data_IF_280109391588
#
_entry.id   IF_280109391588
#
_cell.length_a   1.000
_cell.length_b   1.000
_cell.length_c   1.000
_cell.angle_alpha   90.00
_cell.angle_beta   90.00
_cell.angle_gamma   90.00
#
_symmetry.space_group_name_H-M   'P 1'
#
loop_
_entity.id
_entity.type
_entity.pdbx_description
1 polymer ?
#
# COMPACT_ATOMS: atom_id res chain seq x y z
N UNK A 2 4.78 -3.91 -25.26
CA UNK A 2 4.46 -3.79 -23.85
C UNK A 2 4.69 -2.36 -23.35
N UNK A 3 5.64 -2.18 -22.45
CA UNK A 3 5.96 -0.87 -21.94
C UNK A 3 7.36 -0.87 -21.35
N UNK A 4 8.22 -0.02 -21.92
CA UNK A 4 9.59 0.12 -21.42
C UNK A 4 9.53 0.91 -20.14
N UNK A 5 10.30 0.49 -19.15
CA UNK A 5 10.35 1.23 -17.90
C UNK A 5 11.72 1.81 -17.80
N UNK A 6 11.82 3.01 -17.22
CA UNK A 6 13.10 3.73 -17.13
C UNK A 6 14.10 2.85 -16.45
N UNK A 7 15.30 2.75 -17.00
CA UNK A 7 16.33 2.05 -16.26
C UNK A 7 16.66 2.93 -15.07
N UNK A 8 16.95 2.31 -13.95
CA UNK A 8 17.20 3.08 -12.73
C UNK A 8 18.62 2.81 -12.18
N UNK A 9 19.42 3.87 -12.13
CA UNK A 9 20.81 3.80 -11.71
C UNK A 9 21.62 4.96 -12.25
N UNK A 10 22.91 4.99 -11.93
CA UNK A 10 23.81 6.01 -12.46
C UNK A 10 23.85 5.92 -13.97
N UNK A 11 23.84 7.06 -14.64
CA UNK A 11 23.73 7.06 -16.09
C UNK A 11 25.12 7.11 -16.75
N UNK A 12 26.04 6.31 -16.22
CA UNK A 12 27.34 6.11 -16.84
C UNK A 12 27.50 4.69 -17.40
N UNK A 13 27.78 4.59 -18.69
CA UNK A 13 28.11 3.29 -19.26
C UNK A 13 27.57 2.96 -20.63
N UNK A 14 27.87 1.74 -21.07
CA UNK A 14 27.35 1.28 -22.34
C UNK A 14 25.94 0.74 -22.15
N UNK A 15 25.01 1.39 -22.85
CA UNK A 15 23.60 1.03 -22.83
C UNK A 15 23.39 -0.25 -23.61
N UNK A 16 22.64 -1.19 -23.01
CA UNK A 16 22.25 -2.43 -23.65
C UNK A 16 20.75 -2.68 -23.53
N UNK A 17 20.20 -3.41 -24.49
CA UNK A 17 18.75 -3.60 -24.65
C UNK A 17 18.48 -4.98 -25.24
N UNK A 18 18.00 -5.90 -24.41
CA UNK A 18 17.69 -7.24 -24.87
C UNK A 18 16.45 -7.26 -25.75
N UNK A 19 15.63 -6.21 -25.66
CA UNK A 19 14.38 -6.18 -26.39
C UNK A 19 13.27 -6.92 -25.65
N UNK A 20 12.16 -7.16 -26.34
CA UNK A 20 11.00 -7.78 -25.71
C UNK A 20 10.73 -9.17 -26.25
N UNK A 21 10.43 -10.11 -25.36
CA UNK A 21 10.13 -11.49 -25.74
C UNK A 21 8.77 -11.96 -25.21
N UNK A 22 8.43 -13.22 -25.47
CA UNK A 22 7.20 -13.76 -24.91
C UNK A 22 7.31 -13.96 -23.42
N UNK A 23 8.45 -14.47 -22.96
CA UNK A 23 8.67 -14.62 -21.52
C UNK A 23 10.14 -14.84 -21.19
N UNK A 24 10.43 -14.93 -19.88
CA UNK A 24 11.78 -15.11 -19.33
C UNK A 24 12.01 -16.52 -18.76
N UNK A 25 12.98 -17.24 -19.31
CA UNK A 25 13.20 -18.63 -18.92
C UNK A 25 14.23 -18.77 -17.79
N UNK A 26 15.12 -17.80 -17.69
CA UNK A 26 16.27 -17.92 -16.81
C UNK A 26 16.98 -16.58 -16.58
N UNK A 27 17.46 -16.38 -15.36
CA UNK A 27 18.15 -15.16 -14.98
C UNK A 27 19.53 -15.48 -14.48
N UNK A 28 20.51 -14.69 -14.91
CA UNK A 28 21.88 -14.92 -14.50
C UNK A 28 22.41 -13.73 -13.76
N UNK A 29 22.82 -13.92 -12.51
CA UNK A 29 23.41 -12.80 -11.78
C UNK A 29 24.79 -13.11 -11.24
N UNK A 30 25.77 -12.35 -11.71
CA UNK A 30 27.13 -12.46 -11.24
C UNK A 30 27.47 -11.27 -10.35
N UNK A 31 27.81 -11.57 -9.09
CA UNK A 31 28.09 -10.53 -8.12
C UNK A 31 29.43 -9.84 -8.36
N UNK A 32 29.50 -8.56 -8.02
CA UNK A 32 30.75 -7.82 -8.05
C UNK A 32 31.35 -7.77 -6.64
N UNK A 33 32.31 -6.88 -6.44
CA UNK A 33 32.92 -6.77 -5.10
C UNK A 33 32.00 -6.03 -4.14
N UNK A 34 31.48 -4.87 -4.54
CA UNK A 34 30.42 -4.24 -3.75
C UNK A 34 29.04 -4.70 -4.26
N UNK A 35 28.70 -4.29 -5.48
CA UNK A 35 27.35 -4.54 -6.00
C UNK A 35 27.19 -5.64 -7.05
N UNK A 36 26.48 -5.31 -8.14
CA UNK A 36 26.23 -6.29 -9.20
C UNK A 36 27.19 -6.11 -10.37
N UNK A 37 27.87 -7.19 -10.71
CA UNK A 37 28.75 -7.18 -11.87
C UNK A 37 27.97 -7.51 -13.11
N UNK A 38 27.43 -8.71 -13.12
CA UNK A 38 27.17 -9.42 -14.36
C UNK A 38 25.75 -9.95 -14.49
N UNK A 39 25.05 -9.51 -15.54
CA UNK A 39 23.75 -10.08 -15.82
C UNK A 39 23.68 -10.64 -17.23
N UNK A 40 22.76 -11.60 -17.37
CA UNK A 40 22.50 -12.29 -18.61
C UNK A 40 21.10 -12.84 -18.49
N UNK A 41 20.37 -12.88 -19.59
CA UNK A 41 19.02 -13.42 -19.53
C UNK A 41 18.81 -14.42 -20.62
N UNK A 42 17.99 -15.42 -20.34
CA UNK A 42 17.63 -16.41 -21.33
C UNK A 42 16.13 -16.33 -21.49
N UNK A 43 15.66 -16.05 -22.70
CA UNK A 43 14.25 -15.79 -22.90
C UNK A 43 13.62 -16.86 -23.73
N UNK A 44 12.30 -16.80 -23.85
CA UNK A 44 11.57 -17.65 -24.76
C UNK A 44 10.65 -16.76 -25.59
N UNK A 45 10.60 -17.08 -26.89
CA UNK A 45 9.81 -16.36 -27.88
C UNK A 45 9.27 -17.43 -28.82
N UNK A 46 7.95 -17.61 -28.84
CA UNK A 46 7.36 -18.70 -29.57
C UNK A 46 7.93 -20.03 -29.08
N UNK A 47 8.41 -20.84 -30.02
CA UNK A 47 8.98 -22.14 -29.69
C UNK A 47 10.49 -22.01 -29.73
N UNK A 48 10.97 -20.84 -29.35
CA UNK A 48 12.37 -20.51 -29.57
C UNK A 48 13.05 -20.01 -28.29
N UNK A 49 14.03 -20.76 -27.82
CA UNK A 49 14.79 -20.31 -26.67
C UNK A 49 15.80 -19.32 -27.19
N UNK A 50 15.77 -18.11 -26.64
CA UNK A 50 16.66 -17.03 -27.03
C UNK A 50 17.66 -16.73 -25.95
N UNK A 51 18.87 -17.27 -26.06
CA UNK A 51 19.90 -16.95 -25.08
C UNK A 51 20.47 -15.57 -25.38
N UNK A 52 20.57 -14.72 -24.36
CA UNK A 52 20.91 -13.33 -24.55
C UNK A 52 22.35 -12.98 -24.30
N UNK A 53 22.74 -11.77 -24.70
CA UNK A 53 24.10 -11.31 -24.50
C UNK A 53 24.34 -11.02 -23.04
N UNK A 54 25.59 -11.10 -22.63
CA UNK A 54 25.95 -10.77 -21.27
C UNK A 54 26.22 -9.27 -21.13
N UNK A 55 26.04 -8.73 -19.92
CA UNK A 55 26.23 -7.30 -19.70
C UNK A 55 27.02 -7.01 -18.42
N UNK A 56 28.26 -6.56 -18.55
CA UNK A 56 29.17 -6.50 -17.43
C UNK A 56 30.11 -7.69 -17.49
N UNK A 57 31.00 -7.82 -16.52
CA UNK A 57 32.00 -8.88 -16.58
C UNK A 57 32.04 -9.67 -15.29
N UNK A 58 32.37 -10.95 -15.40
CA UNK A 58 32.29 -11.87 -14.28
C UNK A 58 33.35 -11.60 -13.25
N UNK A 59 33.14 -12.10 -12.04
CA UNK A 59 34.09 -11.93 -10.95
C UNK A 59 34.43 -13.30 -10.37
N UNK A 60 35.50 -13.36 -9.58
CA UNK A 60 35.95 -14.61 -8.95
C UNK A 60 34.86 -15.24 -8.08
N UNK A 61 33.76 -14.51 -7.90
CA UNK A 61 32.63 -14.96 -7.08
C UNK A 61 31.80 -16.02 -7.79
N UNK A 62 31.69 -15.88 -9.10
CA UNK A 62 30.89 -16.79 -9.89
C UNK A 62 29.61 -16.11 -10.31
N UNK A 63 28.67 -16.90 -10.83
CA UNK A 63 27.40 -16.41 -11.33
C UNK A 63 26.28 -17.35 -10.93
N UNK A 64 25.28 -16.84 -10.22
CA UNK A 64 24.20 -17.69 -9.77
C UNK A 64 23.01 -17.65 -10.75
N UNK A 65 22.38 -18.81 -10.96
CA UNK A 65 21.25 -18.94 -11.87
C UNK A 65 19.92 -19.00 -11.16
N UNK A 66 18.90 -18.47 -11.83
CA UNK A 66 17.58 -18.44 -11.29
C UNK A 66 16.60 -18.74 -12.41
N UNK A 67 16.18 -19.99 -12.47
CA UNK A 67 15.37 -20.47 -13.57
C UNK A 67 13.89 -20.25 -13.28
N UNK A 68 13.17 -19.77 -14.28
CA UNK A 68 11.75 -19.50 -14.15
C UNK A 68 10.95 -20.57 -14.89
N UNK A 69 10.11 -21.30 -14.16
CA UNK A 69 9.36 -22.42 -14.76
C UNK A 69 8.52 -21.96 -15.92
N UNK A 70 8.26 -22.87 -16.85
CA UNK A 70 7.47 -22.52 -18.04
C UNK A 70 6.06 -22.13 -17.67
N UNK A 71 5.53 -22.67 -16.57
CA UNK A 71 4.20 -22.31 -16.14
C UNK A 71 4.26 -21.07 -15.25
N UNK A 72 5.20 -20.18 -15.55
CA UNK A 72 5.60 -19.21 -14.55
C UNK A 72 6.36 -17.99 -15.10
N UNK A 73 6.12 -16.82 -14.51
CA UNK A 73 6.78 -15.61 -14.99
C UNK A 73 7.14 -14.60 -13.89
N UNK A 74 7.86 -13.54 -14.28
CA UNK A 74 8.35 -12.55 -13.32
C UNK A 74 7.38 -11.39 -13.13
N UNK A 75 7.00 -11.14 -11.89
CA UNK A 75 6.05 -10.07 -11.64
C UNK A 75 6.79 -8.81 -11.25
N UNK A 76 7.91 -8.93 -10.54
CA UNK A 76 8.75 -7.75 -10.33
C UNK A 76 10.21 -8.00 -9.99
N UNK A 77 10.97 -6.94 -10.20
CA UNK A 77 12.36 -6.95 -9.86
C UNK A 77 12.53 -5.81 -8.91
N UNK A 78 12.99 -6.14 -7.71
CA UNK A 78 13.24 -5.15 -6.70
C UNK A 78 14.73 -4.97 -6.58
N UNK A 79 15.18 -3.75 -6.30
CA UNK A 79 16.61 -3.54 -6.20
C UNK A 79 17.09 -2.33 -5.41
N UNK A 80 18.42 -2.20 -5.36
CA UNK A 80 19.08 -1.08 -4.69
C UNK A 80 20.19 -0.48 -5.53
N UNK A 81 20.03 0.78 -5.91
CA UNK A 81 21.10 1.50 -6.57
C UNK A 81 21.83 2.40 -5.56
N UNK A 82 23.07 2.76 -5.84
CA UNK A 82 23.86 3.55 -4.89
C UNK A 82 25.09 4.18 -5.53
N UNK A 83 25.51 5.34 -5.04
CA UNK A 83 26.80 5.90 -5.44
C UNK A 83 27.82 5.45 -4.39
N UNK A 84 28.70 4.54 -4.76
CA UNK A 84 29.68 4.02 -3.81
C UNK A 84 31.09 4.30 -4.36
N UNK A 85 32.13 4.05 -3.56
CA UNK A 85 33.52 4.33 -3.93
C UNK A 85 33.80 5.86 -3.97
N UNK A 86 32.71 6.63 -3.83
CA UNK A 86 32.64 8.05 -4.18
C UNK A 86 32.87 8.21 -5.69
N UNK A 87 32.58 7.12 -6.42
CA UNK A 87 32.76 7.06 -7.86
C UNK A 87 31.65 7.81 -8.58
N UNK A 88 32.03 8.52 -9.64
CA UNK A 88 31.16 9.40 -10.43
C UNK A 88 29.70 8.93 -10.65
N UNK A 89 29.50 7.61 -10.78
CA UNK A 89 28.17 7.09 -11.08
C UNK A 89 27.61 6.18 -9.98
N UNK A 90 26.29 6.24 -9.81
CA UNK A 90 25.60 5.21 -9.05
C UNK A 90 25.70 3.90 -9.85
N UNK A 91 25.74 2.77 -9.13
CA UNK A 91 25.67 1.45 -9.72
C UNK A 91 24.60 0.62 -9.00
N UNK A 92 24.17 -0.48 -9.60
CA UNK A 92 23.17 -1.32 -8.98
C UNK A 92 23.84 -2.29 -8.04
N UNK A 93 23.38 -2.33 -6.79
CA UNK A 93 24.08 -3.06 -5.75
C UNK A 93 23.37 -4.32 -5.27
N UNK A 94 22.06 -4.45 -5.52
CA UNK A 94 21.28 -5.61 -5.03
C UNK A 94 20.00 -5.88 -5.83
N UNK A 95 19.66 -7.15 -6.04
CA UNK A 95 18.46 -7.49 -6.81
C UNK A 95 17.69 -8.66 -6.22
N UNK A 96 16.36 -8.59 -6.29
CA UNK A 96 15.48 -9.70 -5.91
C UNK A 96 14.46 -9.93 -7.01
N UNK A 97 14.13 -11.18 -7.26
CA UNK A 97 13.17 -11.49 -8.31
C UNK A 97 11.93 -12.12 -7.70
N UNK A 98 10.75 -11.59 -8.04
CA UNK A 98 9.52 -12.21 -7.59
C UNK A 98 8.81 -12.86 -8.74
N UNK A 99 8.36 -14.07 -8.49
CA UNK A 99 7.76 -14.93 -9.48
C UNK A 99 6.25 -15.01 -9.29
N UNK A 100 5.53 -15.16 -10.39
CA UNK A 100 4.09 -15.29 -10.31
C UNK A 100 3.66 -16.39 -9.36
N UNK A 101 4.33 -17.53 -9.43
CA UNK A 101 4.04 -18.63 -8.50
C UNK A 101 4.56 -18.32 -7.08
N UNK A 102 5.21 -17.18 -6.91
CA UNK A 102 5.63 -16.81 -5.58
C UNK A 102 7.00 -17.30 -5.24
N UNK A 103 7.73 -17.80 -6.23
CA UNK A 103 9.14 -18.06 -6.03
C UNK A 103 9.82 -16.72 -5.81
N UNK A 104 10.82 -16.67 -4.95
CA UNK A 104 11.58 -15.44 -4.81
C UNK A 104 13.06 -15.74 -4.73
N UNK A 105 13.86 -15.03 -5.52
CA UNK A 105 15.28 -15.36 -5.67
C UNK A 105 16.04 -15.11 -4.37
N UNK A 106 16.04 -13.86 -3.92
CA UNK A 106 16.68 -13.53 -2.66
C UNK A 106 15.77 -12.64 -1.85
N UNK A 107 15.74 -12.82 -0.53
CA UNK A 107 14.88 -11.99 0.33
C UNK A 107 15.38 -10.55 0.33
N UNK A 108 14.48 -9.61 0.23
CA UNK A 108 14.90 -8.24 0.17
C UNK A 108 15.56 -7.94 1.48
N UNK A 109 16.53 -7.04 1.46
CA UNK A 109 17.16 -6.61 2.68
C UNK A 109 17.37 -5.11 2.63
N UNK A 110 17.55 -4.50 3.79
CA UNK A 110 17.75 -3.07 3.88
C UNK A 110 19.20 -2.81 3.65
N UNK A 111 19.50 -2.11 2.59
CA UNK A 111 20.86 -1.82 2.25
C UNK A 111 20.72 -0.34 2.08
N UNK A 112 21.79 0.41 2.27
CA UNK A 112 21.66 1.85 2.11
C UNK A 112 21.63 2.06 0.64
N UNK A 113 21.23 3.22 0.17
CA UNK A 113 21.20 3.47 -1.25
C UNK A 113 19.71 3.55 -1.41
N UNK A 114 19.23 3.76 -2.63
CA UNK A 114 17.82 3.82 -2.86
C UNK A 114 17.31 2.48 -3.32
N UNK A 115 16.11 2.13 -2.88
CA UNK A 115 15.36 1.04 -3.50
C UNK A 115 14.59 1.50 -4.72
N UNK A 116 14.56 0.65 -5.73
CA UNK A 116 13.71 0.86 -6.89
C UNK A 116 12.97 -0.44 -7.13
N UNK A 117 11.96 -0.40 -8.00
CA UNK A 117 11.31 -1.64 -8.38
C UNK A 117 10.64 -1.59 -9.75
N UNK A 118 10.99 -2.53 -10.59
CA UNK A 118 10.32 -2.67 -11.85
C UNK A 118 9.18 -3.60 -11.60
N UNK A 119 7.97 -3.10 -11.72
CA UNK A 119 6.81 -3.74 -11.15
C UNK A 119 5.72 -3.86 -12.13
N UNK A 120 4.67 -4.53 -11.72
CA UNK A 120 3.48 -4.62 -12.50
C UNK A 120 3.51 -5.99 -13.06
N UNK A 121 2.53 -6.34 -13.85
CA UNK A 121 2.26 -7.73 -14.03
C UNK A 121 3.26 -8.66 -14.63
N UNK A 122 3.90 -8.38 -15.75
CA UNK A 122 4.81 -9.38 -16.31
C UNK A 122 6.05 -8.90 -16.94
N UNK A 123 7.20 -9.19 -16.37
CA UNK A 123 8.43 -8.77 -17.02
C UNK A 123 8.68 -9.62 -18.23
N UNK A 124 8.69 -8.98 -19.40
CA UNK A 124 8.87 -9.64 -20.69
C UNK A 124 10.15 -9.24 -21.40
N UNK A 125 11.06 -8.59 -20.68
CA UNK A 125 12.38 -8.29 -21.21
C UNK A 125 13.09 -7.23 -20.41
N UNK A 126 14.41 -7.14 -20.60
CA UNK A 126 15.26 -6.19 -19.87
C UNK A 126 16.08 -5.28 -20.75
N UNK A 127 16.65 -4.28 -20.08
CA UNK A 127 17.55 -3.32 -20.69
C UNK A 127 18.21 -2.63 -19.53
N UNK A 128 19.40 -2.12 -19.75
CA UNK A 128 20.09 -1.43 -18.69
C UNK A 128 21.34 -0.80 -19.24
N UNK A 129 22.23 -0.45 -18.32
CA UNK A 129 23.45 0.22 -18.69
C UNK A 129 24.57 -0.38 -17.87
N UNK A 130 25.58 -0.90 -18.52
CA UNK A 130 26.67 -1.53 -17.81
C UNK A 130 28.02 -1.06 -18.29
N UNK A 131 28.97 -1.01 -17.37
CA UNK A 131 30.32 -0.59 -17.67
C UNK A 131 31.21 -1.63 -17.06
N UNK A 132 31.13 -2.84 -17.58
CA UNK A 132 31.93 -3.92 -17.05
C UNK A 132 31.31 -4.35 -15.70
N UNK A 133 30.29 -3.64 -15.26
CA UNK A 133 29.47 -3.97 -14.11
C UNK A 133 28.15 -3.27 -14.29
N UNK A 134 27.10 -3.76 -13.65
CA UNK A 134 25.79 -3.17 -13.87
C UNK A 134 25.72 -1.82 -13.23
N UNK A 135 25.30 -0.83 -13.99
CA UNK A 135 25.19 0.54 -13.47
C UNK A 135 23.75 1.02 -13.36
N UNK A 136 22.88 0.49 -14.21
CA UNK A 136 21.46 0.81 -14.14
C UNK A 136 20.64 -0.30 -14.80
N UNK A 137 19.39 -0.44 -14.40
CA UNK A 137 18.56 -1.49 -14.96
C UNK A 137 17.11 -1.05 -15.13
N UNK A 138 16.56 -1.38 -16.30
CA UNK A 138 15.14 -1.27 -16.52
C UNK A 138 14.64 -2.62 -16.98
N UNK A 139 13.38 -2.65 -17.40
CA UNK A 139 12.76 -3.85 -17.96
C UNK A 139 11.50 -3.43 -18.70
N UNK A 140 10.88 -4.40 -19.37
CA UNK A 140 9.62 -4.17 -20.06
C UNK A 140 8.50 -4.93 -19.37
N UNK A 141 7.42 -4.25 -19.04
CA UNK A 141 6.31 -4.92 -18.38
C UNK A 141 5.14 -4.99 -19.35
N UNK A 142 4.43 -6.12 -19.33
CA UNK A 142 3.18 -6.24 -20.06
C UNK A 142 2.04 -6.46 -19.10
N UNK A 143 1.16 -5.46 -18.96
CA UNK A 143 -0.01 -5.63 -18.11
C UNK A 143 -0.95 -6.68 -18.68
N UNK A 144 -1.35 -7.65 -17.85
CA UNK A 144 -2.28 -8.67 -18.32
C UNK A 144 -3.67 -8.10 -18.63
N UNK A 145 -4.20 -8.52 -19.78
CA UNK A 145 -5.48 -8.00 -20.28
C UNK A 145 -6.69 -8.62 -19.59
N UNK A 146 -6.52 -9.83 -19.07
CA UNK A 146 -7.62 -10.58 -18.45
C UNK A 146 -7.85 -10.14 -17.01
N UNK A 147 -8.59 -9.06 -16.84
CA UNK A 147 -8.75 -8.52 -15.50
C UNK A 147 -10.01 -9.11 -14.88
N UNK A 148 -9.81 -9.98 -13.91
CA UNK A 148 -10.91 -10.67 -13.22
C UNK A 148 -11.88 -9.67 -12.62
N UNK A 149 -11.43 -8.92 -11.63
CA UNK A 149 -12.26 -7.90 -11.02
C UNK A 149 -12.32 -6.69 -11.92
N UNK A 150 -13.10 -6.76 -13.00
CA UNK A 150 -13.26 -5.64 -13.93
C UNK A 150 -13.70 -4.41 -13.14
N UNK A 151 -13.24 -3.24 -13.58
CA UNK A 151 -13.61 -1.98 -12.96
C UNK A 151 -12.84 -0.83 -13.58
N UNK A 152 -13.19 0.40 -13.21
CA UNK A 152 -12.46 1.57 -13.72
C UNK A 152 -12.21 2.62 -12.65
N UNK A 153 -11.23 3.47 -12.91
CA UNK A 153 -10.91 4.57 -12.02
C UNK A 153 -11.61 5.90 -12.42
N UNK A 154 -12.24 6.55 -11.45
CA UNK A 154 -12.96 7.80 -11.66
C UNK A 154 -12.49 8.89 -10.73
N UNK A 155 -12.13 10.04 -11.29
CA UNK A 155 -11.75 11.20 -10.49
C UNK A 155 -12.99 12.00 -10.12
N UNK A 156 -13.55 11.66 -8.98
CA UNK A 156 -14.73 12.33 -8.44
C UNK A 156 -14.55 13.83 -8.33
N UNK A 157 -15.52 14.57 -8.85
CA UNK A 157 -15.50 16.02 -8.74
C UNK A 157 -15.98 16.49 -7.37
N UNK A 158 -15.48 17.63 -6.95
CA UNK A 158 -15.74 18.15 -5.60
C UNK A 158 -16.02 19.64 -5.65
N UNK A 159 -16.79 20.12 -4.69
CA UNK A 159 -17.25 21.50 -4.75
C UNK A 159 -17.09 22.30 -3.46
N UNK A 160 -17.65 21.82 -2.36
CA UNK A 160 -17.72 22.64 -1.16
C UNK A 160 -16.45 23.09 -0.44
N UNK A 161 -16.59 23.43 0.84
CA UNK A 161 -15.45 23.65 1.73
C UNK A 161 -14.91 22.27 2.08
N UNK A 162 -13.90 21.86 1.33
CA UNK A 162 -13.38 20.51 1.44
C UNK A 162 -12.43 20.41 2.61
N UNK A 163 -12.01 19.17 2.93
CA UNK A 163 -10.88 18.95 3.83
C UNK A 163 -9.61 19.28 3.02
N UNK A 164 -9.78 19.32 1.70
CA UNK A 164 -8.80 19.90 0.81
C UNK A 164 -7.54 19.10 0.66
N UNK A 165 -6.42 19.69 1.04
CA UNK A 165 -5.12 19.06 0.88
C UNK A 165 -4.65 18.53 2.21
N UNK A 166 -4.67 17.20 2.37
CA UNK A 166 -4.05 16.61 3.53
C UNK A 166 -3.74 15.11 3.37
N UNK A 167 -3.24 14.51 4.44
CA UNK A 167 -2.98 13.07 4.45
C UNK A 167 -2.95 12.67 5.91
N UNK A 168 -2.88 11.36 6.14
CA UNK A 168 -2.97 10.81 7.49
C UNK A 168 -4.27 11.18 8.20
N UNK A 169 -5.35 11.31 7.43
CA UNK A 169 -6.68 11.54 7.98
C UNK A 169 -7.57 10.28 7.85
N UNK A 170 -8.86 10.42 8.15
CA UNK A 170 -9.76 9.27 8.10
C UNK A 170 -11.11 9.52 7.47
N UNK A 171 -11.58 8.54 6.70
CA UNK A 171 -12.87 8.65 6.01
C UNK A 171 -13.81 7.45 6.23
N UNK A 172 -15.11 7.71 6.15
CA UNK A 172 -16.11 6.62 6.20
C UNK A 172 -17.34 7.05 5.41
N UNK A 173 -18.14 6.08 4.97
CA UNK A 173 -19.42 6.42 4.35
C UNK A 173 -20.57 6.16 5.31
N UNK A 174 -21.58 7.01 5.24
CA UNK A 174 -22.87 6.75 5.87
C UNK A 174 -23.94 7.16 4.85
N UNK A 175 -24.76 6.19 4.44
CA UNK A 175 -25.73 6.44 3.39
C UNK A 175 -25.06 6.93 2.14
N UNK A 176 -25.56 8.02 1.55
CA UNK A 176 -24.95 8.55 0.35
C UNK A 176 -24.04 9.76 0.69
N UNK A 177 -23.49 9.78 1.90
CA UNK A 177 -22.63 10.87 2.36
C UNK A 177 -21.29 10.34 2.87
N UNK A 178 -20.19 10.96 2.45
CA UNK A 178 -18.88 10.52 2.95
C UNK A 178 -18.25 11.56 3.85
N UNK A 179 -17.78 11.09 5.00
CA UNK A 179 -17.29 11.95 6.06
C UNK A 179 -15.77 11.80 6.19
N UNK A 180 -15.10 12.92 6.46
CA UNK A 180 -13.65 12.98 6.63
C UNK A 180 -13.30 13.69 7.93
N UNK A 181 -12.14 13.33 8.49
CA UNK A 181 -11.72 13.91 9.76
C UNK A 181 -10.21 13.86 10.04
N UNK A 182 -9.71 14.93 10.65
CA UNK A 182 -8.33 14.99 11.10
C UNK A 182 -7.40 15.18 9.92
N UNK A 183 -6.11 14.95 10.14
CA UNK A 183 -5.12 15.02 9.07
C UNK A 183 -4.00 16.06 9.21
N UNK A 184 -3.03 16.02 8.28
CA UNK A 184 -1.87 16.93 8.31
C UNK A 184 -1.63 17.52 6.92
N UNK A 185 -1.11 18.75 6.90
CA UNK A 185 -0.75 19.42 5.64
C UNK A 185 0.74 19.76 5.57
N UNK A 186 1.25 20.50 6.56
CA UNK A 186 2.67 20.58 6.73
C UNK A 186 3.10 19.36 7.59
N UNK A 187 4.30 18.82 7.37
CA UNK A 187 4.83 17.72 8.19
C UNK A 187 4.48 17.81 9.66
N UNK A 188 3.72 16.83 10.14
CA UNK A 188 3.44 16.63 11.55
C UNK A 188 2.66 17.74 12.23
N UNK A 189 1.90 18.51 11.45
CA UNK A 189 1.05 19.57 12.01
C UNK A 189 -0.44 19.31 11.69
N UNK A 190 -1.20 18.84 12.69
CA UNK A 190 -2.64 18.59 12.52
C UNK A 190 -3.36 19.85 12.09
N UNK A 191 -4.31 19.79 11.15
CA UNK A 191 -5.02 21.01 10.76
C UNK A 191 -6.17 21.40 11.71
N UNK A 192 -7.31 20.69 11.64
CA UNK A 192 -8.50 21.12 12.39
C UNK A 192 -9.22 20.01 13.15
N UNK A 193 -10.40 20.35 13.66
CA UNK A 193 -11.24 19.38 14.35
C UNK A 193 -12.52 19.20 13.57
N UNK A 194 -12.61 19.81 12.40
CA UNK A 194 -13.87 19.74 11.66
C UNK A 194 -14.16 18.35 11.15
N UNK A 195 -15.46 18.07 11.01
CA UNK A 195 -15.89 16.82 10.42
C UNK A 195 -16.49 17.15 9.07
N UNK A 196 -15.70 16.99 8.02
CA UNK A 196 -16.15 17.39 6.69
C UNK A 196 -17.09 16.35 6.12
N UNK A 197 -18.07 16.78 5.33
CA UNK A 197 -19.07 15.86 4.78
C UNK A 197 -19.36 16.16 3.32
N UNK A 198 -19.53 15.07 2.58
CA UNK A 198 -19.62 15.09 1.15
C UNK A 198 -20.93 14.48 0.68
N UNK A 199 -21.74 15.30 0.02
CA UNK A 199 -22.99 14.85 -0.55
C UNK A 199 -22.73 14.32 -1.94
N UNK A 200 -22.95 13.01 -2.12
CA UNK A 200 -22.60 12.33 -3.34
C UNK A 200 -23.44 12.82 -4.50
N UNK A 201 -24.76 12.87 -4.31
CA UNK A 201 -25.67 13.34 -5.36
C UNK A 201 -25.37 14.80 -5.74
N UNK A 202 -24.97 15.61 -4.75
CA UNK A 202 -24.54 17.00 -5.01
C UNK A 202 -23.09 17.08 -5.43
N UNK A 203 -22.31 16.05 -5.08
CA UNK A 203 -20.85 16.05 -5.21
C UNK A 203 -20.29 17.32 -4.55
N UNK A 204 -20.72 17.59 -3.31
CA UNK A 204 -20.33 18.85 -2.63
C UNK A 204 -19.98 18.75 -1.12
N UNK A 205 -18.98 19.52 -0.71
CA UNK A 205 -18.44 19.48 0.64
C UNK A 205 -19.02 20.50 1.61
N UNK A 206 -18.90 20.22 2.90
CA UNK A 206 -19.25 21.21 3.94
C UNK A 206 -18.84 20.73 5.31
N UNK A 207 -18.68 21.64 6.28
CA UNK A 207 -18.42 21.19 7.64
C UNK A 207 -19.70 20.66 8.27
N UNK A 208 -19.66 19.44 8.80
CA UNK A 208 -20.79 18.94 9.58
C UNK A 208 -20.95 19.78 10.85
N UNK A 209 -22.22 19.99 11.26
CA UNK A 209 -22.53 20.54 12.58
C UNK A 209 -22.25 19.46 13.60
N UNK A 210 -22.06 19.85 14.86
CA UNK A 210 -21.79 18.86 15.90
C UNK A 210 -22.34 19.24 17.29
N UNK A 211 -22.55 18.24 18.14
CA UNK A 211 -22.94 18.48 19.54
C UNK A 211 -22.07 17.60 20.41
N UNK A 212 -22.23 17.70 21.73
CA UNK A 212 -21.64 16.74 22.64
C UNK A 212 -20.12 16.79 22.76
N UNK A 213 -19.54 15.69 23.22
CA UNK A 213 -18.10 15.62 23.46
C UNK A 213 -17.28 15.64 22.16
N UNK A 214 -17.08 16.84 21.62
CA UNK A 214 -16.19 17.03 20.48
C UNK A 214 -14.77 16.65 20.88
N UNK A 215 -14.03 16.00 19.96
CA UNK A 215 -12.66 15.55 20.24
C UNK A 215 -11.78 16.64 20.83
N UNK A 216 -11.02 16.28 21.86
CA UNK A 216 -10.29 17.25 22.68
C UNK A 216 -9.16 17.92 21.90
N UNK A 217 -8.58 17.19 20.94
CA UNK A 217 -7.44 17.67 20.17
C UNK A 217 -7.63 17.51 18.68
N UNK A 218 -7.23 18.53 17.92
CA UNK A 218 -7.13 18.39 16.48
C UNK A 218 -5.92 17.52 16.18
N UNK A 219 -6.04 16.58 15.24
CA UNK A 219 -4.97 15.60 15.09
C UNK A 219 -4.72 14.97 13.70
N UNK A 220 -3.65 14.18 13.65
CA UNK A 220 -3.25 13.42 12.46
C UNK A 220 -2.93 11.98 12.84
N UNK A 221 -2.83 11.12 11.83
CA UNK A 221 -2.56 9.71 12.05
C UNK A 221 -3.76 9.03 12.66
N UNK A 222 -4.92 9.66 12.46
CA UNK A 222 -6.19 9.22 13.03
C UNK A 222 -6.96 8.24 12.11
N UNK A 223 -7.77 7.37 12.72
CA UNK A 223 -8.60 6.45 11.90
C UNK A 223 -10.09 6.49 12.25
N UNK A 224 -10.95 6.20 11.26
CA UNK A 224 -12.40 6.05 11.53
C UNK A 224 -13.20 5.16 10.57
N UNK A 225 -14.15 4.41 11.12
CA UNK A 225 -15.00 3.51 10.33
C UNK A 225 -16.46 3.79 10.66
N UNK A 226 -17.35 3.41 9.74
CA UNK A 226 -18.79 3.64 9.94
C UNK A 226 -19.50 2.36 10.33
N UNK A 227 -20.31 2.42 11.39
CA UNK A 227 -21.25 1.32 11.64
C UNK A 227 -22.69 1.80 11.70
N UNK A 228 -23.48 1.27 10.78
CA UNK A 228 -24.83 1.74 10.57
C UNK A 228 -24.73 3.19 10.16
N UNK A 229 -25.28 4.07 10.98
CA UNK A 229 -25.29 5.47 10.66
C UNK A 229 -24.45 6.21 11.69
N UNK A 230 -23.81 5.46 12.57
CA UNK A 230 -22.97 6.11 13.55
C UNK A 230 -21.49 5.89 13.17
N UNK A 231 -20.72 6.99 13.13
CA UNK A 231 -19.26 6.93 12.87
C UNK A 231 -18.48 6.63 14.15
N UNK A 232 -17.35 5.95 14.02
CA UNK A 232 -16.50 5.57 15.17
C UNK A 232 -15.08 5.97 14.88
N UNK A 233 -14.46 6.65 15.84
CA UNK A 233 -13.15 7.28 15.64
C UNK A 233 -12.14 6.99 16.76
N UNK A 234 -10.92 6.59 16.35
CA UNK A 234 -9.86 6.28 17.32
C UNK A 234 -8.46 6.76 16.94
N UNK A 235 -7.71 7.11 17.99
CA UNK A 235 -6.30 7.43 17.92
C UNK A 235 -5.98 8.76 17.26
N UNK A 236 -4.82 8.84 16.64
CA UNK A 236 -4.34 10.11 16.12
C UNK A 236 -3.50 10.85 17.17
N UNK A 237 -2.81 11.90 16.73
CA UNK A 237 -2.04 12.70 17.66
C UNK A 237 -2.00 14.13 17.17
N UNK A 238 -1.76 15.05 18.10
CA UNK A 238 -1.48 16.44 17.76
C UNK A 238 0.01 16.70 17.77
N UNK A 239 0.36 17.96 17.53
CA UNK A 239 1.74 18.43 17.57
C UNK A 239 2.54 17.97 18.80
N UNK A 240 1.91 18.01 19.96
CA UNK A 240 2.61 17.70 21.21
C UNK A 240 2.65 16.21 21.60
N UNK A 241 2.40 15.33 20.63
CA UNK A 241 2.35 13.89 20.89
C UNK A 241 1.34 13.62 22.02
N UNK A 242 0.21 14.31 21.96
CA UNK A 242 -0.91 14.00 22.84
C UNK A 242 -1.94 13.21 22.02
N UNK A 243 -2.63 12.25 22.65
CA UNK A 243 -3.44 11.29 21.92
C UNK A 243 -4.95 11.42 22.14
N UNK A 244 -5.74 11.13 21.10
CA UNK A 244 -7.20 11.06 21.24
C UNK A 244 -7.69 9.69 21.75
N UNK A 245 -8.82 9.69 22.45
CA UNK A 245 -9.43 8.44 22.88
C UNK A 245 -10.39 7.92 21.82
N UNK A 246 -11.47 7.28 22.25
CA UNK A 246 -12.40 6.63 21.34
C UNK A 246 -13.78 7.31 21.34
N UNK A 247 -14.07 8.02 20.26
CA UNK A 247 -15.30 8.80 20.14
C UNK A 247 -16.24 8.16 19.12
N UNK A 248 -17.48 8.65 19.07
CA UNK A 248 -18.44 8.29 18.03
C UNK A 248 -19.28 9.49 17.63
N UNK A 249 -19.93 9.40 16.47
CA UNK A 249 -20.73 10.51 15.96
C UNK A 249 -22.00 10.02 15.27
N UNK A 250 -23.13 10.28 15.93
CA UNK A 250 -24.43 9.87 15.41
C UNK A 250 -24.82 10.80 14.26
N UNK A 251 -24.77 10.31 13.03
CA UNK A 251 -24.92 11.22 11.88
C UNK A 251 -26.33 11.76 11.72
N UNK A 252 -27.31 10.95 12.13
CA UNK A 252 -28.69 11.41 12.08
C UNK A 252 -28.90 12.43 13.20
N UNK A 253 -28.11 12.27 14.26
CA UNK A 253 -28.19 13.08 15.45
C UNK A 253 -27.10 14.14 15.51
N UNK A 254 -26.07 13.97 14.70
CA UNK A 254 -25.05 14.98 14.57
C UNK A 254 -24.46 15.36 15.89
N UNK A 255 -24.27 14.40 16.76
CA UNK A 255 -23.77 14.69 18.08
C UNK A 255 -22.56 13.85 18.39
N UNK A 256 -21.49 14.46 18.89
CA UNK A 256 -20.33 13.67 19.31
C UNK A 256 -20.54 12.94 20.61
N UNK A 257 -19.65 12.00 20.89
CA UNK A 257 -19.77 11.13 22.04
C UNK A 257 -18.45 10.43 22.38
N UNK A 258 -17.83 10.80 23.48
CA UNK A 258 -16.60 10.12 23.91
C UNK A 258 -16.91 8.74 24.49
N UNK A 259 -16.83 7.70 23.64
CA UNK A 259 -17.23 6.35 24.02
C UNK A 259 -16.30 5.78 25.08
N UNK A 260 -15.00 5.98 24.92
CA UNK A 260 -14.08 5.63 26.00
C UNK A 260 -12.84 6.54 25.98
N UNK A 261 -12.46 7.02 27.14
CA UNK A 261 -11.34 7.92 27.29
C UNK A 261 -9.99 7.27 27.08
N UNK A 262 -8.99 8.04 26.70
CA UNK A 262 -7.65 7.53 26.60
C UNK A 262 -7.29 7.16 28.00
N UNK A 263 -6.46 6.17 28.18
CA UNK A 263 -6.05 5.78 29.49
C UNK A 263 -7.09 4.89 30.10
N UNK A 264 -8.17 4.67 29.38
CA UNK A 264 -9.17 3.74 29.78
C UNK A 264 -9.19 2.59 28.80
N UNK A 265 -9.33 2.90 27.52
CA UNK A 265 -9.36 1.87 26.51
C UNK A 265 -7.98 1.46 26.02
N UNK A 266 -7.93 0.89 24.79
CA UNK A 266 -6.72 0.31 24.19
C UNK A 266 -5.59 1.33 24.03
N UNK A 267 -4.34 0.85 24.04
CA UNK A 267 -3.15 1.72 24.11
C UNK A 267 -3.22 2.92 23.18
N UNK A 268 -3.03 4.12 23.74
CA UNK A 268 -3.12 5.30 22.89
C UNK A 268 -2.00 5.29 21.82
N UNK A 269 -2.36 5.64 20.59
CA UNK A 269 -1.51 5.39 19.45
C UNK A 269 -1.89 6.19 18.22
N UNK A 270 -1.11 6.04 17.15
CA UNK A 270 -1.40 6.67 15.88
C UNK A 270 -0.81 5.86 14.72
N UNK A 271 -1.44 6.00 13.55
CA UNK A 271 -1.15 5.22 12.34
C UNK A 271 -1.35 3.72 12.58
N UNK A 272 -2.33 3.44 13.44
CA UNK A 272 -2.94 2.13 13.60
C UNK A 272 -3.84 1.85 12.40
N UNK A 273 -4.53 0.71 12.41
CA UNK A 273 -5.45 0.36 11.35
C UNK A 273 -6.80 0.05 11.98
N UNK A 274 -7.86 0.11 11.17
CA UNK A 274 -9.22 -0.05 11.68
C UNK A 274 -10.22 -0.72 10.74
N UNK A 275 -11.23 -1.37 11.34
CA UNK A 275 -12.32 -1.94 10.54
C UNK A 275 -13.55 -2.25 11.37
N UNK A 276 -14.63 -2.69 10.74
CA UNK A 276 -15.85 -3.01 11.44
C UNK A 276 -16.71 -4.07 10.74
N UNK A 277 -17.50 -4.80 11.50
CA UNK A 277 -18.25 -5.91 10.95
C UNK A 277 -19.70 -6.00 11.41
N UNK A 278 -20.32 -4.88 11.72
CA UNK A 278 -21.73 -4.89 12.01
C UNK A 278 -21.94 -5.13 13.46
N UNK A 279 -20.93 -5.66 14.11
CA UNK A 279 -21.03 -5.95 15.52
C UNK A 279 -19.90 -5.42 16.37
N UNK A 280 -18.71 -5.31 15.83
CA UNK A 280 -17.60 -4.81 16.60
C UNK A 280 -16.77 -3.87 15.81
N UNK A 281 -16.04 -3.02 16.51
CA UNK A 281 -15.10 -2.16 15.81
C UNK A 281 -13.68 -2.55 16.22
N UNK A 282 -12.82 -2.73 15.21
CA UNK A 282 -11.50 -3.30 15.39
C UNK A 282 -10.36 -2.29 15.21
N UNK A 283 -9.40 -2.39 16.12
CA UNK A 283 -8.22 -1.55 16.11
C UNK A 283 -6.93 -2.38 16.20
N UNK A 284 -6.06 -2.23 15.18
CA UNK A 284 -4.81 -3.00 15.09
C UNK A 284 -3.53 -2.18 14.97
N UNK A 285 -2.46 -2.70 15.56
CA UNK A 285 -1.10 -2.19 15.39
C UNK A 285 -0.90 -0.70 15.59
N UNK A 286 -0.08 -0.10 14.73
CA UNK A 286 0.18 1.33 14.80
C UNK A 286 1.21 1.69 15.84
N UNK A 287 1.41 3.00 16.06
CA UNK A 287 2.51 3.45 16.89
C UNK A 287 2.02 4.06 18.21
N UNK A 288 2.44 3.45 19.32
CA UNK A 288 2.15 3.96 20.63
C UNK A 288 3.16 5.03 20.94
N UNK A 289 3.05 5.59 22.13
CA UNK A 289 4.03 6.55 22.62
C UNK A 289 5.47 6.04 22.52
N UNK A 290 5.66 4.73 22.60
CA UNK A 290 7.00 4.19 22.70
C UNK A 290 7.36 3.17 21.61
N UNK A 291 6.41 2.33 21.23
CA UNK A 291 6.66 1.24 20.30
C UNK A 291 5.58 1.11 19.21
N UNK A 292 5.91 0.44 18.11
CA UNK A 292 4.90 -0.02 17.15
C UNK A 292 4.18 -1.18 17.84
N UNK A 293 2.97 -1.51 17.41
CA UNK A 293 2.24 -2.60 18.08
C UNK A 293 1.80 -3.68 17.11
N UNK A 294 1.45 -4.84 17.67
CA UNK A 294 0.90 -5.96 16.89
C UNK A 294 -0.43 -6.42 17.49
N UNK A 295 -0.85 -5.72 18.52
CA UNK A 295 -2.07 -6.10 19.22
C UNK A 295 -3.32 -5.71 18.45
N UNK A 296 -4.41 -6.39 18.74
CA UNK A 296 -5.70 -6.05 18.17
C UNK A 296 -6.76 -6.05 19.27
N UNK A 297 -7.64 -5.05 19.23
CA UNK A 297 -8.72 -4.97 20.20
C UNK A 297 -10.02 -4.79 19.46
N UNK A 298 -11.07 -5.38 20.02
CA UNK A 298 -12.41 -5.30 19.44
C UNK A 298 -13.31 -4.53 20.40
N UNK A 299 -14.31 -3.86 19.87
CA UNK A 299 -15.21 -3.16 20.77
C UNK A 299 -16.65 -3.40 20.33
N UNK A 300 -17.38 -4.11 21.19
CA UNK A 300 -18.75 -4.47 20.85
C UNK A 300 -19.62 -3.27 21.09
N UNK A 301 -20.44 -2.91 20.10
CA UNK A 301 -21.40 -1.82 20.28
C UNK A 301 -22.54 -2.21 21.22
N UNK A 302 -23.23 -3.32 20.91
CA UNK A 302 -24.31 -3.83 21.76
C UNK A 302 -23.84 -3.94 23.21
N UNK A 303 -22.79 -4.73 23.46
CA UNK A 303 -22.25 -4.86 24.82
C UNK A 303 -21.47 -3.62 25.27
N UNK A 304 -21.47 -2.57 24.43
CA UNK A 304 -20.72 -1.32 24.64
C UNK A 304 -19.38 -1.50 25.40
N UNK A 305 -18.48 -2.34 24.89
CA UNK A 305 -17.29 -2.72 25.69
C UNK A 305 -16.09 -3.28 24.91
N UNK A 306 -14.89 -2.92 25.35
CA UNK A 306 -13.64 -3.37 24.73
C UNK A 306 -13.22 -4.76 25.17
N UNK A 307 -12.92 -5.60 24.20
CA UNK A 307 -12.28 -6.89 24.42
C UNK A 307 -10.88 -6.86 23.83
N UNK A 308 -9.91 -7.41 24.54
CA UNK A 308 -8.54 -7.52 24.04
C UNK A 308 -8.30 -8.89 23.40
N UNK A 309 -8.00 -8.89 22.12
CA UNK A 309 -7.84 -10.14 21.36
C UNK A 309 -6.51 -10.84 21.61
N UNK A 310 -6.45 -12.08 21.18
CA UNK A 310 -5.25 -12.88 21.39
C UNK A 310 -4.08 -12.22 20.70
N UNK A 311 -2.91 -12.26 21.31
CA UNK A 311 -1.75 -11.67 20.70
C UNK A 311 -0.96 -12.66 19.86
N UNK A 312 -0.74 -12.30 18.59
CA UNK A 312 0.00 -13.04 17.56
C UNK A 312 1.47 -13.38 17.88
N UNK A 313 2.15 -12.58 18.70
CA UNK A 313 3.56 -12.81 18.93
C UNK A 313 4.40 -12.89 17.64
N UNK A 314 5.67 -13.24 17.78
CA UNK A 314 6.70 -13.14 16.74
C UNK A 314 6.27 -13.35 15.29
N UNK A 315 5.28 -14.22 15.08
CA UNK A 315 4.73 -14.58 13.75
C UNK A 315 4.43 -13.33 12.94
N UNK A 316 3.90 -12.34 13.65
CA UNK A 316 3.34 -11.14 13.08
C UNK A 316 3.92 -9.92 13.82
N UNK A 317 4.97 -9.35 13.23
CA UNK A 317 5.69 -8.26 13.87
C UNK A 317 4.86 -6.96 13.95
N UNK A 318 5.00 -6.27 15.09
CA UNK A 318 4.43 -4.94 15.30
C UNK A 318 4.62 -4.03 14.08
N UNK A 319 3.59 -3.26 13.75
CA UNK A 319 3.61 -2.49 12.52
C UNK A 319 2.60 -1.37 12.53
N UNK A 320 2.81 -0.38 11.66
CA UNK A 320 1.83 0.65 11.42
C UNK A 320 1.63 0.80 9.92
N UNK A 321 0.56 1.49 9.51
CA UNK A 321 0.32 1.77 8.10
C UNK A 321 -0.01 0.48 7.35
N UNK A 322 -0.50 -0.51 8.09
CA UNK A 322 -0.92 -1.73 7.45
C UNK A 322 -2.37 -1.63 7.05
N UNK A 323 -2.81 -2.45 6.10
CA UNK A 323 -4.21 -2.49 5.71
C UNK A 323 -4.99 -3.43 6.60
N UNK A 324 -6.19 -3.03 7.04
CA UNK A 324 -6.99 -3.95 7.85
C UNK A 324 -8.41 -3.94 7.34
N UNK A 325 -8.88 -5.09 6.86
CA UNK A 325 -10.27 -5.15 6.34
C UNK A 325 -10.98 -6.43 6.79
N UNK A 326 -12.28 -6.43 6.94
CA UNK A 326 -12.93 -7.68 7.29
C UNK A 326 -13.33 -8.44 6.05
N UNK A 327 -12.48 -9.34 5.60
CA UNK A 327 -12.70 -9.97 4.33
C UNK A 327 -13.87 -10.87 4.32
N UNK A 328 -13.94 -11.77 5.28
CA UNK A 328 -15.22 -12.36 5.58
C UNK A 328 -15.36 -13.01 6.89
N UNK A 329 -16.13 -12.41 7.76
CA UNK A 329 -16.18 -12.91 9.11
C UNK A 329 -14.82 -12.80 9.78
N UNK A 330 -13.77 -12.53 9.02
CA UNK A 330 -12.42 -12.48 9.60
C UNK A 330 -11.71 -11.13 9.42
N UNK A 331 -10.79 -10.78 10.31
CA UNK A 331 -10.03 -9.54 10.11
C UNK A 331 -8.72 -9.79 9.37
N UNK A 332 -8.43 -8.97 8.38
CA UNK A 332 -7.24 -9.16 7.56
C UNK A 332 -6.23 -8.05 7.72
N UNK A 333 -5.00 -8.46 8.01
CA UNK A 333 -3.91 -7.55 8.14
C UNK A 333 -3.08 -7.70 6.90
N UNK A 334 -2.89 -6.61 6.17
CA UNK A 334 -2.14 -6.70 4.94
C UNK A 334 -1.00 -5.72 4.91
N UNK A 335 0.22 -6.26 4.86
CA UNK A 335 1.41 -5.47 4.63
C UNK A 335 1.62 -4.50 5.73
N UNK A 336 2.33 -3.43 5.49
CA UNK A 336 2.57 -2.48 6.55
C UNK A 336 4.01 -2.08 6.72
N UNK A 337 4.34 -1.49 7.85
CA UNK A 337 5.69 -1.07 8.20
C UNK A 337 6.15 -1.52 9.59
N UNK A 338 7.30 -2.21 9.66
CA UNK A 338 8.07 -2.36 10.91
C UNK A 338 9.56 -2.05 10.77
N UNK A 339 9.92 -0.80 10.48
CA UNK A 339 11.33 -0.46 10.31
C UNK A 339 11.77 -0.75 8.88
N UNK A 340 11.05 -1.70 8.32
CA UNK A 340 11.14 -2.09 6.96
C UNK A 340 9.73 -2.15 6.52
N UNK A 341 9.52 -1.99 5.23
CA UNK A 341 8.21 -2.17 4.66
C UNK A 341 7.97 -3.64 4.49
N UNK A 342 6.72 -4.05 4.65
CA UNK A 342 6.40 -5.44 4.83
C UNK A 342 5.30 -5.93 3.90
N UNK A 343 5.42 -7.16 3.43
CA UNK A 343 4.36 -7.74 2.62
C UNK A 343 3.78 -9.05 3.24
N UNK A 344 3.64 -9.04 4.56
CA UNK A 344 2.92 -10.07 5.31
C UNK A 344 1.47 -10.12 4.96
N UNK A 345 0.84 -11.28 5.11
CA UNK A 345 -0.62 -11.28 5.12
C UNK A 345 -1.10 -12.19 6.27
N UNK A 346 -2.18 -11.80 6.95
CA UNK A 346 -2.63 -12.53 8.13
C UNK A 346 -4.12 -12.37 8.31
N UNK A 347 -4.78 -13.38 8.85
CA UNK A 347 -6.14 -13.15 9.29
C UNK A 347 -6.33 -13.54 10.74
N UNK A 348 -7.21 -12.81 11.41
CA UNK A 348 -7.63 -13.09 12.77
C UNK A 348 -9.04 -13.64 12.70
N UNK A 349 -9.25 -14.82 13.30
CA UNK A 349 -10.57 -15.43 13.43
C UNK A 349 -11.13 -15.12 14.79
N UNK A 350 -12.22 -14.32 14.81
CA UNK A 350 -13.05 -13.97 15.97
C UNK A 350 -13.57 -15.21 16.70
N UNK A 351 -14.29 -16.10 15.99
CA UNK A 351 -14.84 -17.31 16.59
C UNK A 351 -13.78 -18.06 17.41
N UNK A 352 -12.65 -18.36 16.79
CA UNK A 352 -11.60 -19.05 17.52
C UNK A 352 -10.83 -18.15 18.47
N UNK A 353 -10.82 -16.85 18.19
CA UNK A 353 -9.87 -15.89 18.77
C UNK A 353 -8.45 -16.41 18.50
N UNK A 354 -8.13 -16.57 17.22
CA UNK A 354 -6.72 -16.82 16.85
C UNK A 354 -6.31 -16.44 15.42
N UNK A 355 -5.00 -16.24 15.29
CA UNK A 355 -4.36 -15.75 14.09
C UNK A 355 -3.82 -16.83 13.21
N UNK A 356 -3.84 -16.54 11.92
CA UNK A 356 -3.37 -17.42 10.87
C UNK A 356 -2.54 -16.65 9.82
N UNK A 357 -1.38 -17.18 9.46
CA UNK A 357 -0.68 -16.53 8.35
C UNK A 357 -1.05 -17.23 7.06
N UNK A 358 -1.03 -16.46 5.99
CA UNK A 358 -1.44 -16.98 4.70
C UNK A 358 -0.36 -16.70 3.69
N UNK A 359 0.01 -17.71 2.90
CA UNK A 359 0.89 -17.52 1.73
C UNK A 359 0.05 -16.94 0.58
N UNK A 360 0.63 -16.10 -0.24
CA UNK A 360 -0.15 -15.48 -1.28
C UNK A 360 0.70 -15.55 -2.52
N UNK A 361 0.08 -15.47 -3.70
CA UNK A 361 0.88 -15.49 -4.90
C UNK A 361 0.24 -14.69 -6.03
N UNK A 362 0.96 -14.67 -7.15
CA UNK A 362 0.49 -14.16 -8.44
C UNK A 362 0.40 -12.66 -8.60
N UNK A 363 1.26 -12.08 -9.43
CA UNK A 363 1.30 -10.62 -9.66
C UNK A 363 0.83 -9.86 -8.40
N UNK A 364 1.64 -10.08 -7.36
CA UNK A 364 1.55 -9.49 -6.04
C UNK A 364 2.28 -8.15 -5.93
N UNK A 365 1.77 -7.20 -5.14
CA UNK A 365 2.55 -6.00 -4.86
C UNK A 365 3.86 -6.24 -4.09
N UNK A 366 4.90 -5.53 -4.51
CA UNK A 366 6.10 -5.41 -3.70
C UNK A 366 5.72 -4.76 -2.36
N UNK A 367 6.51 -5.01 -1.32
CA UNK A 367 6.08 -4.64 0.03
C UNK A 367 5.98 -3.14 0.19
N UNK A 368 5.05 -2.69 1.02
CA UNK A 368 4.67 -1.29 1.04
C UNK A 368 3.78 -0.92 2.22
N UNK A 369 3.74 0.37 2.58
CA UNK A 369 2.85 0.79 3.66
C UNK A 369 1.91 1.87 3.17
N UNK A 370 1.09 2.32 4.11
CA UNK A 370 0.23 3.49 3.96
C UNK A 370 -0.38 3.60 2.57
N UNK A 371 -1.15 2.58 2.21
CA UNK A 371 -1.80 2.55 0.91
C UNK A 371 -3.32 2.68 1.03
N UNK A 372 -4.00 2.78 -0.11
CA UNK A 372 -5.44 2.88 -0.09
C UNK A 372 -6.02 1.47 -0.12
N UNK A 373 -7.02 1.20 0.72
CA UNK A 373 -7.55 -0.15 0.76
C UNK A 373 -9.03 -0.20 1.12
N UNK A 374 -9.69 -1.15 0.47
CA UNK A 374 -11.10 -1.39 0.69
C UNK A 374 -11.31 -2.88 0.57
N UNK A 375 -12.28 -3.44 1.30
CA UNK A 375 -12.65 -4.83 1.05
C UNK A 375 -14.00 -4.88 0.38
N UNK A 376 -14.06 -5.52 -0.78
CA UNK A 376 -15.33 -5.67 -1.45
C UNK A 376 -15.48 -7.11 -1.88
N UNK A 377 -16.60 -7.72 -1.53
CA UNK A 377 -16.77 -9.14 -1.80
C UNK A 377 -15.75 -9.97 -1.05
N UNK A 378 -15.07 -10.85 -1.78
CA UNK A 378 -14.01 -11.69 -1.20
C UNK A 378 -12.66 -11.00 -1.43
N UNK A 379 -12.73 -9.81 -2.01
CA UNK A 379 -11.52 -9.10 -2.40
C UNK A 379 -11.07 -8.05 -1.42
N UNK A 380 -9.76 -7.88 -1.36
CA UNK A 380 -9.17 -6.69 -0.81
C UNK A 380 -8.58 -5.93 -1.99
N UNK A 381 -8.88 -4.64 -2.10
CA UNK A 381 -8.29 -3.81 -3.14
C UNK A 381 -7.35 -2.80 -2.50
N UNK A 382 -6.17 -2.63 -3.10
CA UNK A 382 -5.18 -1.69 -2.63
C UNK A 382 -4.64 -0.84 -3.77
N UNK A 383 -4.39 0.44 -3.47
CA UNK A 383 -3.70 1.30 -4.43
C UNK A 383 -2.52 2.05 -3.81
N UNK A 384 -1.51 2.28 -4.65
CA UNK A 384 -0.28 2.99 -4.29
C UNK A 384 0.43 2.48 -3.05
N UNK A 385 0.87 3.44 -2.23
CA UNK A 385 1.57 3.17 -0.99
C UNK A 385 3.04 3.63 -0.98
N UNK A 386 3.66 3.57 0.19
CA UNK A 386 5.08 3.86 0.30
C UNK A 386 5.88 2.59 0.12
N UNK A 387 6.84 2.61 -0.80
CA UNK A 387 7.68 1.45 -0.98
C UNK A 387 9.05 1.60 -0.34
N UNK A 388 9.32 2.76 0.28
CA UNK A 388 10.52 2.95 1.09
C UNK A 388 10.42 4.19 1.95
N UNK A 389 10.74 4.07 3.25
CA UNK A 389 10.69 5.19 4.19
C UNK A 389 11.66 6.31 3.83
N UNK A 390 11.29 7.52 4.20
CA UNK A 390 12.06 8.75 4.07
C UNK A 390 13.08 8.90 5.20
N UNK A 391 14.26 9.35 4.85
CA UNK A 391 15.30 9.41 5.83
C UNK A 391 14.87 10.29 6.94
N UNK A 392 14.16 11.36 6.68
CA UNK A 392 13.93 12.33 7.73
C UNK A 392 12.77 12.08 8.66
N UNK A 393 11.88 11.20 8.29
CA UNK A 393 10.87 10.72 9.21
C UNK A 393 9.63 10.52 8.36
N UNK A 394 8.48 10.66 9.00
CA UNK A 394 7.26 10.94 8.29
C UNK A 394 7.39 12.35 7.73
N UNK A 395 8.46 13.06 8.03
CA UNK A 395 8.74 14.37 7.48
C UNK A 395 8.93 14.40 5.98
N UNK A 396 9.60 13.43 5.41
CA UNK A 396 10.01 13.68 4.05
C UNK A 396 9.23 12.73 3.19
N UNK A 397 9.22 12.89 1.89
CA UNK A 397 8.32 12.07 1.08
C UNK A 397 8.55 10.57 1.12
N UNK A 398 9.80 10.13 1.08
CA UNK A 398 10.07 8.73 0.99
C UNK A 398 9.89 8.36 -0.43
N UNK A 399 9.76 7.08 -0.74
CA UNK A 399 9.47 6.67 -2.09
C UNK A 399 8.10 6.15 -2.14
N UNK A 400 7.32 6.68 -3.05
CA UNK A 400 5.90 6.33 -3.18
C UNK A 400 5.56 5.77 -4.56
N UNK A 401 4.69 4.75 -4.61
CA UNK A 401 4.39 4.07 -5.87
C UNK A 401 2.93 4.23 -6.29
N UNK A 402 2.49 3.45 -7.29
CA UNK A 402 1.20 3.64 -7.97
C UNK A 402 0.46 2.39 -8.50
N UNK A 403 0.71 1.20 -7.99
CA UNK A 403 -0.01 0.07 -8.59
C UNK A 403 -1.46 -0.12 -8.13
N UNK A 404 -2.27 -0.88 -8.86
CA UNK A 404 -3.60 -1.21 -8.31
C UNK A 404 -3.79 -2.71 -8.21
N UNK A 405 -4.08 -3.19 -7.01
CA UNK A 405 -4.01 -4.61 -6.79
C UNK A 405 -5.23 -5.10 -6.07
N UNK A 406 -5.64 -6.31 -6.36
CA UNK A 406 -6.73 -6.94 -5.61
C UNK A 406 -6.32 -8.34 -5.18
N UNK A 407 -6.52 -8.60 -3.89
CA UNK A 407 -6.35 -9.93 -3.35
C UNK A 407 -7.69 -10.65 -3.34
N UNK A 408 -7.69 -11.84 -3.92
CA UNK A 408 -8.83 -12.73 -3.88
C UNK A 408 -8.64 -13.69 -2.71
N UNK A 409 -9.37 -13.41 -1.62
CA UNK A 409 -9.24 -14.19 -0.40
C UNK A 409 -9.62 -15.66 -0.56
N UNK A 410 -10.32 -16.01 -1.64
CA UNK A 410 -10.77 -17.38 -1.80
C UNK A 410 -9.80 -18.22 -2.59
N UNK A 411 -8.88 -17.59 -3.30
CA UNK A 411 -7.91 -18.31 -4.09
C UNK A 411 -6.46 -17.94 -3.78
N UNK A 412 -6.29 -16.79 -3.11
CA UNK A 412 -4.98 -16.25 -2.69
C UNK A 412 -4.15 -15.79 -3.89
N UNK A 413 -4.82 -15.62 -5.02
CA UNK A 413 -4.23 -15.02 -6.21
C UNK A 413 -4.35 -13.50 -6.06
N UNK A 414 -3.23 -12.78 -6.16
CA UNK A 414 -3.27 -11.34 -6.34
C UNK A 414 -3.44 -11.05 -7.83
N UNK A 415 -4.12 -9.95 -8.17
CA UNK A 415 -4.13 -9.49 -9.56
C UNK A 415 -3.91 -7.99 -9.61
N UNK A 416 -3.29 -7.52 -10.70
CA UNK A 416 -3.15 -6.09 -10.84
C UNK A 416 -4.31 -5.55 -11.66
N UNK A 417 -5.18 -4.76 -11.02
CA UNK A 417 -6.34 -4.21 -11.69
C UNK A 417 -6.00 -3.13 -12.77
N UNK A 418 -4.74 -2.74 -12.91
CA UNK A 418 -4.30 -1.78 -13.94
C UNK A 418 -4.32 -2.37 -15.35
N UNK A 419 -4.94 -1.67 -16.30
CA UNK A 419 -5.06 -2.19 -17.67
C UNK A 419 -4.21 -1.35 -18.60
N UNK A 420 -3.68 -1.95 -19.64
CA UNK A 420 -3.24 -1.20 -20.78
C UNK A 420 -4.42 -0.63 -21.52
N UNK A 421 -5.44 -1.49 -21.62
CA UNK A 421 -6.45 -1.42 -22.64
C UNK A 421 -7.39 -0.25 -22.76
N UNK A 422 -7.92 0.21 -21.65
CA UNK A 422 -8.94 1.22 -21.70
C UNK A 422 -8.38 2.62 -21.75
N UNK A 423 -9.25 3.61 -21.57
CA UNK A 423 -8.83 4.93 -21.18
C UNK A 423 -9.48 5.20 -19.85
N UNK A 424 -8.73 5.62 -18.85
CA UNK A 424 -9.32 5.97 -17.57
C UNK A 424 -8.39 6.89 -16.78
N UNK A 425 -8.95 7.58 -15.78
CA UNK A 425 -8.19 8.45 -14.89
C UNK A 425 -7.53 7.71 -13.70
N UNK A 426 -6.56 6.85 -13.98
CA UNK A 426 -5.76 6.20 -12.93
C UNK A 426 -4.98 7.23 -12.10
N UNK A 427 -5.11 7.19 -10.76
CA UNK A 427 -4.44 8.14 -9.84
C UNK A 427 -2.92 8.08 -9.95
N UNK A 428 -2.24 9.20 -9.70
CA UNK A 428 -0.78 9.22 -9.74
C UNK A 428 -0.18 8.64 -8.44
N UNK A 429 1.10 8.29 -8.48
CA UNK A 429 1.77 7.62 -7.36
C UNK A 429 1.60 8.45 -6.11
N UNK A 430 1.13 7.83 -5.03
CA UNK A 430 0.88 8.51 -3.75
C UNK A 430 0.77 7.54 -2.58
N UNK A 431 0.72 8.10 -1.37
CA UNK A 431 0.64 7.32 -0.14
C UNK A 431 0.09 8.17 1.00
N UNK A 432 -0.17 7.53 2.15
CA UNK A 432 -0.74 8.23 3.32
C UNK A 432 -2.14 8.77 2.98
N UNK A 433 -2.79 8.12 2.00
CA UNK A 433 -4.14 8.46 1.59
C UNK A 433 -5.11 8.03 2.65
N UNK A 434 -6.17 8.79 2.87
CA UNK A 434 -7.30 8.27 3.63
C UNK A 434 -8.22 7.47 2.71
N UNK A 435 -8.43 6.19 3.00
CA UNK A 435 -9.14 5.32 2.05
C UNK A 435 -10.30 4.57 2.65
N UNK A 436 -11.27 4.20 1.81
CA UNK A 436 -12.39 3.44 2.33
C UNK A 436 -13.11 2.60 1.29
N UNK A 437 -13.97 1.72 1.78
CA UNK A 437 -14.90 1.01 0.91
C UNK A 437 -16.15 1.85 0.76
N UNK A 438 -16.65 1.98 -0.45
CA UNK A 438 -17.76 2.91 -0.66
C UNK A 438 -18.65 2.57 -1.84
N UNK A 439 -19.93 2.93 -1.72
CA UNK A 439 -20.84 2.83 -2.84
C UNK A 439 -21.09 4.22 -3.39
N UNK A 440 -20.89 4.36 -4.69
CA UNK A 440 -21.07 5.63 -5.38
C UNK A 440 -21.74 5.42 -6.73
N UNK A 441 -22.88 6.10 -6.92
CA UNK A 441 -23.68 5.94 -8.15
C UNK A 441 -23.94 4.45 -8.38
N UNK A 442 -24.30 3.76 -7.29
CA UNK A 442 -24.69 2.36 -7.33
C UNK A 442 -23.61 1.41 -7.80
N UNK A 443 -22.38 1.66 -7.39
CA UNK A 443 -21.26 0.72 -7.56
C UNK A 443 -20.45 0.75 -6.29
N UNK A 444 -20.09 -0.40 -5.75
CA UNK A 444 -19.16 -0.39 -4.62
C UNK A 444 -17.72 -0.34 -5.15
N UNK A 445 -16.77 -0.02 -4.27
CA UNK A 445 -15.38 0.07 -4.66
C UNK A 445 -14.51 0.87 -3.73
N UNK A 446 -13.41 1.39 -4.27
CA UNK A 446 -12.38 1.98 -3.43
C UNK A 446 -12.38 3.49 -3.53
N UNK A 447 -12.37 4.14 -2.37
CA UNK A 447 -12.31 5.59 -2.29
C UNK A 447 -11.00 6.08 -1.68
N UNK A 448 -10.08 6.46 -2.58
CA UNK A 448 -8.79 7.08 -2.27
C UNK A 448 -9.13 8.54 -2.02
N UNK A 449 -8.65 9.11 -0.92
CA UNK A 449 -8.59 10.60 -0.86
C UNK A 449 -7.37 11.21 -0.19
N UNK A 450 -6.83 12.24 -0.84
CA UNK A 450 -5.84 13.12 -0.26
C UNK A 450 -4.49 12.49 -0.47
N UNK A 451 -3.59 12.65 0.50
CA UNK A 451 -2.33 11.94 0.48
C UNK A 451 -1.09 12.75 0.16
N UNK A 452 0.06 12.14 0.40
CA UNK A 452 1.37 12.74 0.15
C UNK A 452 1.82 12.52 -1.29
N UNK A 453 2.34 13.57 -1.92
CA UNK A 453 2.89 13.39 -3.26
C UNK A 453 4.36 12.99 -3.15
N UNK A 454 4.87 12.30 -4.17
CA UNK A 454 6.29 11.93 -4.34
C UNK A 454 7.23 13.10 -4.07
N UNK A 455 6.69 14.29 -4.30
CA UNK A 455 7.39 15.56 -4.13
C UNK A 455 7.15 16.20 -2.78
N UNK A 456 6.78 15.38 -1.79
CA UNK A 456 6.30 15.84 -0.48
C UNK A 456 5.14 16.83 -0.53
N UNK A 457 4.54 17.04 -1.69
CA UNK A 457 3.30 17.81 -1.72
C UNK A 457 2.10 17.05 -1.12
N UNK A 458 0.95 17.71 -1.08
CA UNK A 458 -0.28 17.03 -0.70
C UNK A 458 -1.19 16.95 -1.91
N UNK A 459 -2.16 16.05 -1.85
CA UNK A 459 -3.19 15.94 -2.88
C UNK A 459 -4.53 16.27 -2.26
N UNK A 460 -5.52 16.55 -3.11
CA UNK A 460 -6.87 16.86 -2.66
C UNK A 460 -7.89 16.03 -3.44
N UNK A 461 -7.40 15.33 -4.47
CA UNK A 461 -8.24 14.57 -5.38
C UNK A 461 -9.14 13.59 -4.62
N UNK A 462 -10.31 13.30 -5.17
CA UNK A 462 -11.12 12.20 -4.64
C UNK A 462 -11.15 11.17 -5.75
N UNK A 463 -10.68 9.97 -5.46
CA UNK A 463 -10.57 8.93 -6.48
C UNK A 463 -11.42 7.70 -6.15
N UNK A 464 -12.00 7.10 -7.18
CA UNK A 464 -12.87 5.96 -6.97
C UNK A 464 -12.63 4.84 -7.98
N UNK A 465 -12.19 3.68 -7.50
CA UNK A 465 -12.24 2.51 -8.35
C UNK A 465 -13.63 1.93 -8.20
N UNK A 466 -14.43 2.13 -9.25
CA UNK A 466 -15.74 1.54 -9.33
C UNK A 466 -15.66 0.16 -9.96
N UNK A 467 -16.19 -0.82 -9.23
CA UNK A 467 -16.32 -2.17 -9.74
C UNK A 467 -17.56 -2.29 -10.61
N UNK A 468 -17.38 -2.38 -11.91
CA UNK A 468 -18.52 -2.40 -12.79
C UNK A 468 -19.41 -3.52 -12.34
N UNK A 469 -20.58 -3.58 -12.96
CA UNK A 469 -21.73 -4.25 -12.40
C UNK A 469 -21.56 -5.73 -12.15
N UNK A 470 -20.90 -6.44 -13.06
CA UNK A 470 -20.76 -7.87 -12.87
C UNK A 470 -20.04 -8.07 -11.55
N UNK A 471 -20.59 -8.91 -10.68
CA UNK A 471 -20.10 -8.98 -9.30
C UNK A 471 -20.34 -10.35 -8.68
#
# INVERSE_FOLDING_TARGET
MAQKLEAKGGEMGDVWDDGVYENVRKVYVGQAQYGIAFVKFEYVNGSQVVVGDEHGKKTELGVEEFEIDADDYIVYVEGYREKVNDMTSEMITFLSIKTFKGKTSHPIEKRPGVKFVLHGGKIVGFHGRSTDVLHSLGAYVSLSSTIKLLGKWIKVEQKGEGPGLRCSHGIAQVGNKIYSFGGEFTPNQPIDKHLYVFDLETRTWSISPATGDVPHLSCLGVRMVSVGSTLYVFGGRDASRQYNGFYSFDTTTNEWKLLTPVEEGPTPRSFHSMAADEENVYVFGGVSATARLNTLDSYNIVDKKWFHCSTPGDSLTARGGAGLEVVQGKVWVVYGFNGCEVDDVHYYDPVQDKWTQVETFGVRPSERSVFASAAIGKHIVIFGGEIAMDPLAHVGPGQLTDGTFALDTETLQWERLDKFGGEEETPSSRGWTASTTATIDGKKGLVMHGGKAPTNDRFDDLFFYGIDSALEHHHHHH
#
